data_IF_739162190439
#
_entry.id   IF_739162190439
#
_cell.length_a   1.000
_cell.length_b   1.000
_cell.length_c   1.000
_cell.angle_alpha   90.00
_cell.angle_beta   90.00
_cell.angle_gamma   90.00
#
_symmetry.space_group_name_H-M   'P 1'
#
loop_
_entity.id
_entity.type
_entity.pdbx_description
1 polymer ?
#
# COMPACT_ATOMS: atom_id res chain seq x y z
N UNK A 1 4.06 -31.05 2.51
CA UNK A 1 5.13 -30.68 3.42
C UNK A 1 6.04 -29.90 2.22
N UNK A 2 7.13 -29.29 3.12
CA UNK A 2 8.02 -28.39 2.03
C UNK A 2 8.54 -29.67 0.55
N UNK A 3 8.52 -30.81 0.28
CA UNK A 3 8.80 -31.69 -0.39
C UNK A 3 7.49 -31.88 -1.56
N UNK A 4 6.49 -31.31 -0.87
CA UNK A 4 5.24 -31.60 -2.21
C UNK A 4 4.55 -33.05 -1.57
N UNK A 5 5.10 -33.56 -0.43
CA UNK A 5 4.26 -34.94 0.20
C UNK A 5 3.16 -34.57 1.15
N UNK A 6 2.48 -35.77 1.30
CA UNK A 6 1.52 -35.51 1.75
C UNK A 6 1.56 -35.29 3.53
N UNK A 7 1.26 -34.31 3.95
CA UNK A 7 1.16 -34.39 5.87
C UNK A 7 0.35 -35.25 6.18
N UNK A 8 1.37 -36.03 7.40
CA UNK A 8 0.58 -36.83 8.74
C UNK A 8 0.91 -36.72 9.90
N UNK A 9 0.66 -36.61 10.98
CA UNK A 9 1.32 -36.70 11.93
C UNK A 9 2.27 -37.85 12.45
N UNK A 10 1.70 -39.30 11.97
CA UNK A 10 3.27 -39.87 11.91
C UNK A 10 4.35 -39.94 11.12
N UNK A 11 4.29 -39.35 10.25
CA UNK A 11 5.72 -38.55 9.35
C UNK A 11 6.24 -37.41 10.06
N UNK A 12 5.55 -36.62 10.94
CA UNK A 12 6.55 -35.95 12.10
C UNK A 12 6.64 -34.56 11.02
N UNK A 13 5.44 -34.33 9.64
CA UNK A 13 5.78 -33.29 8.59
C UNK A 13 4.47 -32.47 8.26
N UNK A 14 3.84 -32.90 9.62
CA UNK A 14 2.22 -31.58 10.10
C UNK A 14 2.40 -30.46 10.82
N UNK A 15 2.10 -29.38 10.11
CA UNK A 15 2.02 -28.43 10.36
C UNK A 15 0.95 -27.92 11.36
N UNK A 16 0.49 -28.05 12.79
CA UNK A 16 -0.57 -27.67 13.37
C UNK A 16 -1.07 -26.09 13.46
N UNK A 17 -2.26 -25.61 12.88
CA UNK A 17 -2.66 -24.55 12.71
C UNK A 17 -2.11 -23.75 14.18
N UNK A 18 -2.68 -24.95 15.29
CA UNK A 18 -2.97 -23.64 16.52
C UNK A 18 -1.16 -23.28 17.34
N UNK A 19 -0.76 -24.30 16.94
CA UNK A 19 1.00 -23.38 17.68
C UNK A 19 1.49 -22.62 16.46
N UNK A 20 0.75 -22.61 15.08
CA UNK A 20 0.96 -21.68 14.07
C UNK A 20 0.95 -19.83 14.70
N UNK A 21 -0.65 -20.09 15.16
CA UNK A 21 -1.37 -19.20 15.45
C UNK A 21 -0.53 -18.39 17.16
N UNK A 22 -0.79 -19.18 17.83
CA UNK A 22 0.34 -19.06 19.29
C UNK A 22 1.57 -18.58 18.69
N UNK A 23 2.24 -18.88 17.75
CA UNK A 23 4.01 -18.33 17.64
C UNK A 23 4.15 -17.07 16.53
N UNK A 24 2.60 -17.09 15.79
CA UNK A 24 3.04 -15.85 14.51
C UNK A 24 1.61 -15.11 14.43
N UNK A 25 0.38 -15.64 15.13
CA UNK A 25 -0.40 -14.80 15.32
C UNK A 25 -1.66 -15.83 14.03
N UNK A 26 -2.49 -15.20 14.41
CA UNK A 26 -4.35 -15.26 13.41
C UNK A 26 -3.80 -14.91 12.21
N UNK A 27 -3.66 -13.81 12.06
CA UNK A 27 -3.94 -12.85 10.52
C UNK A 27 -2.82 -12.86 10.36
N UNK A 28 -1.43 -13.32 10.73
CA UNK A 28 -0.02 -14.27 10.29
C UNK A 28 -0.74 -15.30 8.60
N UNK A 29 -1.39 -15.91 10.01
CA UNK A 29 -1.68 -17.92 8.96
C UNK A 29 -2.45 -17.10 8.10
N UNK A 30 -3.51 -16.71 8.18
CA UNK A 30 -4.91 -15.98 7.47
C UNK A 30 -4.25 -15.41 6.28
N UNK A 31 -3.21 -14.16 6.42
CA UNK A 31 -2.56 -13.60 5.28
C UNK A 31 -1.83 -14.93 3.99
N UNK A 32 -1.04 -15.94 4.92
CA UNK A 32 0.12 -17.36 4.42
C UNK A 32 -1.00 -17.83 3.56
N UNK A 33 -2.61 -17.93 4.22
CA UNK A 33 -3.34 -19.10 3.15
C UNK A 33 -3.84 -18.44 2.19
N UNK A 34 -4.06 -16.65 2.43
CA UNK A 34 -4.24 -15.69 1.17
C UNK A 34 -3.39 -15.67 0.33
N UNK A 35 -2.02 -16.08 0.43
CA UNK A 35 -0.73 -15.81 -0.78
C UNK A 35 -0.61 -16.69 -1.45
N UNK A 36 -1.42 -18.09 -0.98
CA UNK A 36 -0.98 -19.51 -1.88
C UNK A 36 -2.18 -19.33 -2.95
N UNK A 37 -1.67 -20.05 -4.04
CA UNK A 37 -2.96 -20.80 -5.03
C UNK A 37 -3.03 -22.01 -4.33
N UNK A 38 -4.56 -21.97 -3.87
CA UNK A 38 -5.17 -23.20 -3.22
C UNK A 38 -5.80 -24.02 -4.49
N UNK A 39 -5.64 -23.66 -5.81
CA UNK A 39 -5.91 -24.51 -6.86
C UNK A 39 -5.04 -25.63 -7.17
N UNK A 40 -3.75 -25.83 -6.68
CA UNK A 40 -2.49 -26.54 -6.39
C UNK A 40 -2.06 -27.38 -5.46
N UNK A 41 -1.57 -28.14 -5.17
CA UNK A 41 -0.85 -28.31 -3.89
C UNK A 41 -0.16 -27.28 -3.17
N UNK A 42 -0.60 -27.15 -2.56
CA UNK A 42 0.52 -25.88 -1.13
C UNK A 42 1.33 -26.68 -0.54
N UNK A 43 2.27 -26.25 -0.61
CA UNK A 43 3.41 -26.54 0.04
C UNK A 43 2.97 -25.55 1.28
N UNK A 44 2.92 -26.29 2.41
CA UNK A 44 2.65 -26.02 3.89
C UNK A 44 4.09 -26.61 4.49
N UNK A 45 5.12 -25.37 5.06
CA UNK A 45 5.52 -25.57 6.16
C UNK A 45 6.18 -24.26 7.26
N UNK A 46 6.73 -24.79 8.45
CA UNK A 46 6.61 -22.98 9.16
C UNK A 46 7.81 -21.96 8.88
N UNK A 47 8.51 -22.45 7.90
CA UNK A 47 9.44 -21.68 7.55
C UNK A 47 8.91 -20.85 6.43
N UNK A 48 7.54 -20.94 5.47
CA UNK A 48 6.84 -20.37 4.41
C UNK A 48 5.91 -19.45 5.34
N UNK A 49 5.13 -19.96 6.36
CA UNK A 49 4.05 -19.32 7.11
C UNK A 49 4.83 -17.87 7.86
N UNK A 50 6.51 -18.24 8.51
CA UNK A 50 7.38 -17.51 9.18
C UNK A 50 7.71 -16.13 8.00
N UNK A 51 7.92 -16.76 7.34
CA UNK A 51 8.40 -15.62 5.85
C UNK A 51 7.25 -14.41 5.55
N UNK A 52 5.83 -15.12 5.73
CA UNK A 52 4.65 -14.05 5.42
C UNK A 52 4.76 -12.79 6.88
N UNK A 53 5.55 -13.03 7.86
CA UNK A 53 6.03 -11.73 8.74
C UNK A 53 6.41 -10.92 7.98
N UNK A 54 6.93 -10.81 7.27
CA UNK A 54 7.62 -9.78 6.54
C UNK A 54 6.66 -8.60 5.91
N UNK A 55 5.70 -9.79 4.70
CA UNK A 55 5.06 -9.03 4.29
C UNK A 55 3.82 -8.76 5.30
N UNK A 56 3.57 -9.05 6.52
CA UNK A 56 2.64 -8.69 6.92
C UNK A 56 3.48 -7.33 7.97
N UNK A 57 4.21 -7.38 8.03
CA UNK A 57 4.86 -6.06 8.76
C UNK A 57 4.91 -4.69 7.92
N UNK A 58 5.23 -5.25 6.59
CA UNK A 58 4.98 -4.23 5.69
C UNK A 58 4.07 -3.27 5.32
N UNK A 59 2.46 -4.69 5.35
CA UNK A 59 1.35 -3.87 5.22
C UNK A 59 1.13 -2.71 6.79
N UNK A 60 1.33 -3.42 7.84
CA UNK A 60 0.97 -2.35 9.08
C UNK A 60 1.23 -1.66 9.31
N UNK A 61 2.98 -1.64 8.73
CA UNK A 61 3.93 -0.26 8.91
C UNK A 61 2.93 1.12 7.66
N UNK A 62 2.82 0.56 6.43
CA UNK A 62 1.69 1.61 5.53
C UNK A 62 0.46 2.10 6.30
N UNK A 63 0.38 1.18 7.35
CA UNK A 63 -1.53 1.49 7.79
C UNK A 63 -1.11 2.49 9.16
N UNK A 64 -0.09 1.72 9.79
CA UNK A 64 0.57 2.67 10.52
C UNK A 64 0.84 4.45 10.33
N UNK A 65 1.97 4.47 9.18
CA UNK A 65 1.93 5.89 8.45
C UNK A 65 1.17 6.35 8.63
N UNK A 66 0.02 5.92 7.61
CA UNK A 66 -1.02 7.01 7.38
C UNK A 66 -2.15 7.03 8.23
N UNK A 67 -2.47 6.64 9.62
CA UNK A 67 -2.85 6.48 10.38
C UNK A 67 -2.38 7.88 11.51
N UNK A 68 -1.25 7.74 11.39
CA UNK A 68 0.01 8.69 12.05
C UNK A 68 0.00 10.45 11.34
N UNK A 69 -0.54 10.42 10.35
CA UNK A 69 -0.53 12.05 9.28
C UNK A 69 -1.64 12.36 9.37
N UNK A 70 -2.84 11.32 9.96
CA UNK A 70 -4.19 12.07 9.57
C UNK A 70 -4.94 12.30 10.95
N UNK A 71 -4.12 12.29 12.03
CA UNK A 71 -4.48 12.12 13.58
C UNK A 71 -5.23 13.61 13.48
N UNK A 72 -4.84 14.88 13.12
CA UNK A 72 -5.33 16.47 13.17
C UNK A 72 -6.28 16.50 12.22
N UNK A 73 -6.66 15.46 11.04
CA UNK A 73 -7.36 15.77 9.76
C UNK A 73 -8.78 14.74 10.34
N UNK A 74 -9.87 16.05 9.63
CA UNK A 74 -11.52 16.33 10.09
C UNK A 74 -11.54 16.31 8.56
N UNK A 75 -12.56 15.07 7.81
CA UNK A 75 -12.38 14.85 6.33
C UNK A 75 -13.46 15.82 5.84
N UNK A 76 -14.31 15.95 7.45
CA UNK A 76 -16.07 16.83 6.80
C UNK A 76 -15.49 18.32 6.65
N UNK A 77 -14.24 18.93 6.98
CA UNK A 77 -13.99 20.12 7.28
C UNK A 77 -13.02 20.26 6.36
N UNK A 78 -11.99 19.61 6.18
CA UNK A 78 -10.35 19.28 5.59
C UNK A 78 -10.16 19.12 4.16
N UNK A 79 -10.72 18.32 3.90
CA UNK A 79 -10.75 17.45 2.49
C UNK A 79 -10.77 18.77 1.46
N UNK A 80 -9.82 18.14 0.54
CA UNK A 80 -9.41 19.13 -0.69
C UNK A 80 -10.24 18.13 -1.57
N UNK A 81 -11.06 18.74 -2.48
CA UNK A 81 -11.67 18.46 -3.45
C UNK A 81 -10.35 17.99 -5.20
N UNK A 82 -10.84 16.68 -5.45
CA UNK A 82 -9.96 15.97 -6.34
C UNK A 82 -9.30 16.87 -7.25
N UNK A 83 -9.96 17.95 -8.03
CA UNK A 83 -9.13 18.86 -8.95
C UNK A 83 -8.34 19.60 -8.19
N UNK A 84 -8.55 19.92 -7.11
CA UNK A 84 -7.98 21.03 -6.34
C UNK A 84 -6.66 20.53 -5.88
N UNK A 85 -6.30 19.10 -5.72
CA UNK A 85 -5.22 18.13 -5.17
C UNK A 85 -4.21 18.64 -5.68
N UNK A 86 -2.82 18.42 -5.52
CA UNK A 86 -1.65 18.61 -5.86
C UNK A 86 -1.34 17.21 -6.50
N UNK A 87 -0.66 16.64 -8.03
CA UNK A 87 -0.65 15.83 -8.84
C UNK A 87 -0.18 14.99 -8.16
N UNK A 88 0.58 14.55 -7.62
CA UNK A 88 1.35 13.43 -6.69
C UNK A 88 -0.12 12.77 -5.96
N UNK A 89 -0.76 13.56 -5.29
CA UNK A 89 -2.17 12.63 -4.70
C UNK A 89 -2.63 12.46 -5.70
N UNK A 90 -3.25 13.23 -6.46
CA UNK A 90 -4.27 13.00 -7.33
C UNK A 90 -4.08 11.33 -8.29
N UNK A 91 -2.59 11.31 -8.45
CA UNK A 91 -2.00 10.04 -8.48
C UNK A 91 -2.30 8.82 -7.69
N UNK A 92 -1.75 9.03 -6.54
CA UNK A 92 -2.02 8.34 -5.25
C UNK A 92 -3.78 7.67 -5.30
N UNK A 93 -4.63 8.85 -5.49
CA UNK A 93 -5.79 8.73 -5.56
C UNK A 93 -6.54 7.73 -6.81
N UNK A 94 -6.16 7.63 -7.86
CA UNK A 94 -5.91 6.70 -9.32
C UNK A 94 -5.66 5.78 -9.09
N UNK A 95 -4.56 5.35 -8.28
CA UNK A 95 -3.59 3.95 -7.77
C UNK A 95 -4.46 3.26 -6.96
N UNK A 96 -5.76 4.08 -6.26
CA UNK A 96 -6.32 3.71 -4.88
C UNK A 96 -7.74 2.95 -6.11
N UNK A 97 -7.68 3.29 -6.83
CA UNK A 97 -9.48 2.87 -7.36
C UNK A 97 -8.71 1.95 -8.66
N UNK A 98 -7.56 1.90 -9.02
CA UNK A 98 -7.25 0.73 -9.49
C UNK A 98 -7.24 -0.72 -8.84
N UNK A 99 -6.51 0.17 -7.69
CA UNK A 99 -6.68 -1.19 -6.53
C UNK A 99 -8.05 -1.52 -5.98
N UNK A 100 -8.76 -0.98 -5.82
CA UNK A 100 -10.17 -1.14 -5.57
C UNK A 100 -10.89 -1.95 -6.81
N UNK A 101 -10.58 -1.68 -8.09
CA UNK A 101 -11.04 -2.76 -8.99
C UNK A 101 -10.51 -3.31 -9.12
N UNK A 102 -9.13 -3.82 -9.07
CA UNK A 102 -8.34 -4.88 -8.77
C UNK A 102 -8.49 -5.84 -7.78
N UNK A 103 -9.14 -5.77 -6.80
CA UNK A 103 -9.25 -6.35 -5.42
C UNK A 103 -10.74 -6.90 -5.12
N UNK A 104 -11.60 -6.28 -5.91
CA UNK A 104 -12.70 -6.70 -5.83
C UNK A 104 -13.32 -7.41 -6.86
N UNK A 105 -12.29 -7.52 -7.55
CA UNK A 105 -12.37 -9.11 -9.20
C UNK A 105 -11.84 -9.28 -8.64
N UNK A 106 -10.74 -9.90 -8.35
CA UNK A 106 -9.75 -10.77 -7.59
C UNK A 106 -10.94 -11.49 -6.16
N UNK A 107 -11.58 -11.17 -5.28
CA UNK A 107 -12.57 -11.69 -4.12
C UNK A 107 -13.85 -11.96 -5.07
N UNK A 108 -13.92 -11.39 -6.14
CA UNK A 108 -15.59 -12.02 -6.46
C UNK A 108 -15.00 -13.59 -7.35
N UNK A 109 -14.00 -13.78 -7.63
CA UNK A 109 -13.35 -14.63 -8.56
C UNK A 109 -12.49 -15.85 -7.42
N UNK A 110 -12.51 -15.17 -6.02
CA UNK A 110 -12.05 -16.60 -5.36
C UNK A 110 -10.41 -16.75 -5.50
N UNK A 111 -9.87 -15.43 -5.64
CA UNK A 111 -8.57 -15.12 -6.52
C UNK A 111 -7.89 -14.88 -5.81
N UNK A 112 -7.62 -15.21 -4.20
CA UNK A 112 -7.02 -14.52 -2.87
C UNK A 112 -5.58 -14.32 -3.17
N UNK A 113 -4.76 -14.98 -3.75
CA UNK A 113 -3.53 -14.83 -3.75
C UNK A 113 -3.33 -13.41 -4.82
N UNK A 114 -4.60 -12.93 -5.73
CA UNK A 114 -3.85 -11.61 -6.16
C UNK A 114 -4.61 -10.66 -5.50
N UNK A 115 -5.51 -10.78 -4.53
CA UNK A 115 -5.63 -10.10 -3.35
C UNK A 115 -4.76 -9.86 -2.58
N UNK A 116 -4.10 -10.77 -1.97
CA UNK A 116 -2.22 -10.70 -1.68
C UNK A 116 -1.62 -9.76 -2.30
N UNK A 117 -1.15 -10.19 -3.43
CA UNK A 117 -0.22 -9.77 -4.58
C UNK A 117 -0.49 -8.46 -4.34
N UNK A 118 -1.71 -7.79 -5.14
CA UNK A 118 -1.85 -6.56 -5.25
C UNK A 118 -2.11 -5.09 -4.28
N UNK A 119 -2.28 -6.09 -3.29
CA UNK A 119 -2.61 -5.07 -1.55
C UNK A 119 -0.98 -4.93 -1.02
N UNK A 120 -0.19 -6.18 -1.23
CA UNK A 120 0.85 -5.95 -0.86
C UNK A 120 1.59 -5.05 -1.91
N UNK A 121 1.66 -5.36 -3.11
CA UNK A 121 2.73 -4.73 -3.88
C UNK A 121 2.23 -2.97 -3.99
N UNK A 122 0.90 -2.69 -3.63
CA UNK A 122 0.38 -1.07 -3.38
C UNK A 122 1.16 -0.80 -2.30
N UNK A 123 0.95 -1.22 -1.23
CA UNK A 123 1.28 -0.97 -0.11
C UNK A 123 2.87 -0.74 -0.03
N UNK A 124 3.73 -1.77 -1.05
CA UNK A 124 5.32 -1.72 -0.91
C UNK A 124 6.05 -0.49 -1.97
N UNK A 125 5.17 -0.48 -3.17
CA UNK A 125 5.91 0.12 -4.70
C UNK A 125 4.65 1.84 -4.62
N UNK A 126 3.62 1.56 -4.47
CA UNK A 126 2.80 2.71 -4.82
C UNK A 126 2.83 3.93 -3.51
N UNK A 127 2.44 3.24 -2.28
CA UNK A 127 2.54 4.25 -1.07
C UNK A 127 4.32 4.12 -0.88
N UNK A 128 4.93 2.93 0.04
CA UNK A 128 6.06 3.02 0.80
C UNK A 128 7.38 3.60 -0.14
N UNK A 129 7.06 3.28 -1.40
CA UNK A 129 8.24 3.46 -2.05
C UNK A 129 8.55 5.20 -2.75
N UNK A 130 7.14 5.11 -3.33
CA UNK A 130 6.50 6.39 -3.99
C UNK A 130 6.34 7.25 -3.41
N UNK A 131 4.96 7.24 -2.85
CA UNK A 131 3.95 8.25 -2.28
C UNK A 131 4.18 9.00 -0.91
N UNK A 132 4.64 7.64 0.00
CA UNK A 132 4.85 8.39 1.37
C UNK A 132 6.52 8.86 1.66
N UNK A 133 7.42 8.38 0.82
CA UNK A 133 8.32 8.89 0.58
C UNK A 133 8.42 10.46 0.49
N UNK A 134 7.91 10.77 -1.40
CA UNK A 134 7.82 12.28 -1.51
C UNK A 134 7.15 13.01 -0.39
N UNK A 135 6.33 12.73 0.58
CA UNK A 135 5.18 13.47 0.57
C UNK A 135 5.79 13.95 2.77
N UNK A 136 6.70 12.98 2.62
CA UNK A 136 7.50 12.90 4.24
C UNK A 136 7.70 14.46 4.98
N UNK A 137 8.58 15.46 4.21
CA UNK A 137 8.68 16.72 4.01
C UNK A 137 7.69 17.58 4.05
N UNK A 138 6.52 17.53 3.60
CA UNK A 138 5.24 18.29 3.29
C UNK A 138 4.43 17.72 4.67
N UNK A 139 4.55 16.49 5.02
CA UNK A 139 3.75 16.40 6.10
C UNK A 139 4.35 16.87 7.40
N UNK A 140 6.01 17.03 7.52
CA UNK A 140 6.29 17.12 8.84
C UNK A 140 6.66 18.88 8.73
N UNK A 141 7.36 19.37 7.17
CA UNK A 141 7.40 20.99 7.45
C UNK A 141 6.68 21.66 6.86
N UNK A 142 5.33 21.68 5.97
CA UNK A 142 4.71 22.52 5.62
C UNK A 142 3.67 22.83 6.42
N UNK A 143 2.69 24.08 6.81
CA UNK A 143 2.05 24.85 7.93
C UNK A 143 1.12 23.50 8.12
N UNK A 144 0.33 23.57 8.76
CA UNK A 144 -0.82 22.79 9.23
C UNK A 144 -1.71 22.66 8.73
N UNK A 145 -2.78 23.75 8.11
CA UNK A 145 -3.65 24.24 7.58
C UNK A 145 -3.41 24.45 5.85
N UNK A 146 -1.77 24.06 5.64
CA UNK A 146 -1.91 24.33 4.07
C UNK A 146 -2.56 23.51 2.92
N UNK A 147 -3.03 24.06 1.77
CA UNK A 147 -3.58 23.28 1.01
C UNK A 147 -2.66 22.01 0.35
N UNK A 148 -1.41 22.18 0.53
CA UNK A 148 0.07 21.30 0.23
C UNK A 148 -0.59 20.28 1.62
N UNK A 149 -0.50 20.51 2.55
CA UNK A 149 -0.74 19.30 3.48
C UNK A 149 -2.05 18.99 3.84
N UNK A 150 -2.82 19.59 3.19
CA UNK A 150 -4.21 18.85 3.47
C UNK A 150 -4.74 18.49 2.27
N UNK A 151 -4.03 18.49 1.11
CA UNK A 151 -4.32 17.63 -0.22
C UNK A 151 -3.97 16.08 0.13
N UNK A 152 -2.80 16.16 1.24
CA UNK A 152 -2.32 14.78 1.35
C UNK A 152 -2.94 13.94 2.32
N UNK A 153 -3.56 14.78 3.24
CA UNK A 153 -4.17 14.14 4.33
C UNK A 153 -5.82 13.60 3.80
N UNK A 154 -5.94 13.85 2.53
CA UNK A 154 -7.20 13.51 1.70
C UNK A 154 -7.10 12.54 1.26
N UNK A 155 -6.28 12.53 0.63
CA UNK A 155 -5.50 11.23 -0.16
C UNK A 155 -5.16 9.99 0.92
N UNK A 156 -4.00 10.50 2.52
CA UNK A 156 -4.05 9.53 2.90
C UNK A 156 -5.67 8.98 3.84
N UNK A 157 -6.12 9.86 4.44
CA UNK A 157 -7.43 9.52 4.48
C UNK A 157 -8.26 8.26 4.02
N UNK A 158 -8.30 8.76 2.52
CA UNK A 158 -9.49 7.88 1.83
C UNK A 158 -8.52 6.90 1.44
N UNK A 159 -7.23 6.72 1.02
CA UNK A 159 -6.45 5.25 0.92
C UNK A 159 -6.54 4.16 2.28
N UNK A 160 -6.56 4.64 3.09
CA UNK A 160 -6.82 4.00 4.87
C UNK A 160 -7.89 3.61 4.71
N UNK A 161 -9.12 4.66 5.13
CA UNK A 161 -10.19 3.51 4.61
C UNK A 161 -10.37 2.54 3.34
N UNK A 162 -10.22 2.79 2.51
CA UNK A 162 -10.34 1.96 1.98
C UNK A 162 -9.41 0.48 1.62
N UNK A 163 -8.59 0.65 2.29
CA UNK A 163 -7.12 -0.42 2.23
C UNK A 163 -8.03 -1.54 3.29
N UNK A 164 -8.24 -0.69 4.47
CA UNK A 164 -8.87 -1.37 5.79
C UNK A 164 -10.07 -2.23 5.38
N UNK A 165 -10.59 -1.58 4.90
CA UNK A 165 -12.08 -2.37 4.18
C UNK A 165 -11.45 -3.82 3.33
N UNK A 166 -10.38 -3.35 2.70
CA UNK A 166 -10.18 -4.42 1.29
C UNK A 166 -9.04 -5.38 2.31
N UNK A 167 -8.76 -4.90 3.66
CA UNK A 167 -7.73 -6.34 4.48
C UNK A 167 -8.95 -6.73 5.09
N UNK A 168 -10.20 -6.18 5.60
CA UNK A 168 -10.75 -6.73 6.66
C UNK A 168 -11.40 -8.63 6.65
N UNK A 169 -11.57 -9.12 5.28
CA UNK A 169 -11.72 -10.31 5.10
C UNK A 169 -10.42 -11.73 5.44
N UNK A 170 -9.24 -10.70 5.66
CA UNK A 170 -7.76 -11.30 5.35
C UNK A 170 -7.59 -11.41 6.81
N UNK A 171 -7.00 -9.92 7.14
CA UNK A 171 -6.11 -9.87 8.34
C UNK A 171 -7.55 -9.02 9.32
N UNK A 172 -8.39 -10.24 9.79
CA UNK A 172 -9.20 -9.48 10.50
C UNK A 172 -9.27 -9.13 11.94
N UNK A 173 -8.31 -9.02 12.48
CA UNK A 173 -8.14 -8.43 13.84
C UNK A 173 -7.44 -7.08 13.80
N UNK A 174 -6.01 -7.11 12.89
CA UNK A 174 -5.72 -5.99 12.24
C UNK A 174 -6.18 -5.20 11.47
N UNK A 175 -7.41 -5.26 10.70
CA UNK A 175 -8.57 -4.02 10.34
C UNK A 175 -9.35 -3.62 11.21
N UNK A 176 -9.56 -4.95 12.14
CA UNK A 176 -10.43 -4.23 13.45
C UNK A 176 -9.68 -3.15 14.14
N UNK A 177 -8.73 -3.44 14.53
CA UNK A 177 -7.59 -2.39 15.73
C UNK A 177 -7.51 -1.26 14.51
N UNK A 178 -7.33 -0.90 13.40
CA UNK A 178 -6.97 0.17 12.60
C UNK A 178 -7.97 0.54 12.94
N UNK A 179 -9.59 -0.14 12.35
CA UNK A 179 -11.02 0.91 12.14
C UNK A 179 -11.22 1.43 13.78
N UNK A 180 -11.11 0.91 14.72
CA UNK A 180 -10.99 1.09 16.14
C UNK A 180 -10.19 2.63 16.15
N UNK A 181 -9.21 2.79 15.98
CA UNK A 181 -8.15 3.55 15.89
C UNK A 181 -8.77 4.95 15.22
N UNK A 182 -9.35 4.69 13.66
CA UNK A 182 -9.85 5.79 13.22
C UNK A 182 -10.67 6.51 13.62
N UNK A 183 -10.81 7.92 13.69
CA UNK A 183 -11.38 9.05 14.17
C UNK A 183 -12.66 8.98 13.55
N UNK A 184 -12.76 9.55 12.22
CA UNK A 184 -13.53 9.36 11.30
C UNK A 184 -13.66 8.26 10.24
N UNK A 185 -14.63 7.83 9.86
CA UNK A 185 -14.70 6.48 8.77
C UNK A 185 -15.55 7.03 7.88
N UNK A 186 -15.42 5.94 6.31
CA UNK A 186 -16.59 6.47 5.83
C UNK A 186 -17.54 6.05 5.54
N UNK A 187 -17.99 4.93 6.61
CA UNK A 187 -19.37 4.28 7.61
C UNK A 187 -19.08 4.48 8.81
N UNK A 188 -20.43 5.07 9.65
CA UNK A 188 -20.86 5.21 10.68
C UNK A 188 -21.41 3.54 11.19
N UNK A 189 -20.14 2.39 11.37
CA UNK A 189 -20.49 1.16 11.82
C UNK A 189 -19.60 0.63 12.98
N UNK A 190 -20.19 0.08 13.75
CA UNK A 190 -18.70 -0.22 15.00
C UNK A 190 -18.14 -1.12 14.89
N UNK A 191 -17.81 -2.05 13.83
CA UNK A 191 -16.86 -2.80 13.68
C UNK A 191 -16.86 -2.93 12.35
N UNK A 192 -15.69 -3.11 11.63
CA UNK A 192 -15.05 -3.08 10.13
C UNK A 192 -15.49 -4.24 9.68
N UNK A 193 -16.12 -5.41 9.90
CA UNK A 193 -16.62 -6.32 9.33
C UNK A 193 -18.27 -6.33 8.96
N UNK A 194 -18.87 -5.01 9.60
CA UNK A 194 -20.33 -4.49 9.10
C UNK A 194 -20.13 -3.49 8.12
N UNK A 195 -18.81 -3.21 7.70
CA UNK A 195 -18.41 -1.75 6.63
C UNK A 195 -18.80 -2.81 5.24
N UNK A 196 -19.33 -1.89 4.33
CA UNK A 196 -19.44 -2.90 3.38
C UNK A 196 -17.63 -2.68 2.29
N UNK A 197 -17.71 -3.45 1.21
CA UNK A 197 -16.34 -3.11 0.32
C UNK A 197 -16.16 -1.75 -0.37
N UNK A 198 -15.21 -1.25 -0.27
CA UNK A 198 -14.82 0.51 -1.40
C UNK A 198 -15.33 -0.01 -2.48
N UNK A 199 -16.17 0.80 -3.16
CA UNK A 199 -16.16 1.14 -4.58
C UNK A 199 -15.69 2.00 -5.18
N UNK A 200 -15.12 1.52 -6.69
CA UNK A 200 -14.64 2.75 -7.57
C UNK A 200 -14.79 3.85 -7.93
N UNK A 201 -14.31 5.43 -7.32
CA UNK A 201 -15.22 6.84 -7.72
C UNK A 201 -14.92 6.67 -9.00
N UNK A 202 -15.84 6.65 -9.54
CA UNK A 202 -16.03 7.26 -11.16
C UNK A 202 -16.35 8.42 -11.68
N UNK A 203 -15.90 9.25 -10.58
CA UNK A 203 -15.34 10.48 -10.68
C UNK A 203 -13.91 11.01 -10.95
N UNK A 204 -12.98 9.84 -11.31
CA UNK A 204 -11.35 9.80 -10.94
C UNK A 204 -11.35 9.07 -11.94
N UNK A 205 -10.79 9.91 -12.91
CA UNK A 205 -10.17 9.22 -14.52
C UNK A 205 -9.08 8.21 -13.58
N UNK A 206 -9.47 7.04 -13.72
CA UNK A 206 -8.44 5.73 -13.04
C UNK A 206 -8.05 4.92 -14.34
N UNK A 207 -8.78 5.09 -15.03
CA UNK A 207 -8.73 4.19 -16.22
C UNK A 207 -7.90 4.80 -17.46
N UNK A 208 -7.61 5.93 -17.21
CA UNK A 208 -6.62 6.63 -18.28
C UNK A 208 -5.41 5.94 -18.17
N UNK A 209 -4.56 6.06 -18.88
CA UNK A 209 -3.14 5.57 -18.95
C UNK A 209 -2.89 7.06 -18.46
N UNK A 210 -1.52 6.98 -17.84
CA UNK A 210 -0.74 8.14 -17.61
C UNK A 210 0.44 8.43 -17.88
N UNK A 211 0.80 8.57 -19.41
CA UNK A 211 1.92 8.22 -20.02
C UNK A 211 2.76 9.30 -19.28
N UNK A 212 2.74 10.77 -18.71
CA UNK A 212 3.07 11.24 -18.04
C UNK A 212 4.30 10.80 -17.13
N UNK A 213 3.29 10.25 -16.05
CA UNK A 213 3.89 9.00 -14.83
C UNK A 213 4.65 8.11 -15.19
N UNK A 214 3.93 7.70 -16.15
CA UNK A 214 4.97 5.98 -16.28
C UNK A 214 6.53 6.85 -16.92
N UNK A 215 6.46 8.38 -17.36
CA UNK A 215 8.25 8.56 -17.74
C UNK A 215 8.60 9.45 -16.64
N UNK A 216 7.78 9.99 -15.80
CA UNK A 216 8.39 10.66 -14.38
C UNK A 216 8.96 9.47 -13.72
N UNK A 217 8.22 8.26 -13.40
CA UNK A 217 8.26 7.16 -12.51
C UNK A 217 9.89 6.62 -13.47
N UNK A 218 9.90 6.00 -14.47
CA UNK A 218 11.37 5.68 -15.55
C UNK A 218 11.96 6.73 -15.07
N UNK A 219 12.13 8.01 -15.25
CA UNK A 219 13.37 9.15 -15.15
C UNK A 219 13.76 8.79 -13.53
N UNK A 220 12.36 8.55 -12.89
CA UNK A 220 13.11 8.84 -11.29
C UNK A 220 13.65 7.67 -10.85
N UNK A 221 13.78 6.29 -11.64
CA UNK A 221 14.16 5.06 -11.28
C UNK A 221 15.55 5.21 -12.08
N UNK A 222 15.91 6.49 -13.21
CA UNK A 222 17.05 6.51 -13.66
C UNK A 222 18.06 7.38 -12.61
N UNK A 223 17.82 8.25 -12.34
CA UNK A 223 18.33 9.07 -11.01
C UNK A 223 18.80 8.15 -9.86
N UNK A 224 17.88 7.93 -9.13
CA UNK A 224 18.09 6.91 -7.89
C UNK A 224 19.34 5.89 -8.23
N UNK A 225 18.96 5.25 -9.16
CA UNK A 225 19.95 4.70 -10.13
C UNK A 225 21.47 4.84 -9.52
N UNK A 226 21.38 6.36 -10.18
CA UNK A 226 22.66 6.94 -10.31
C UNK A 226 23.06 7.82 -8.66
N UNK A 227 22.24 7.84 -7.78
CA UNK A 227 22.27 8.36 -6.64
C UNK A 227 22.78 7.33 -5.70
N UNK A 228 22.18 5.98 -6.29
CA UNK A 228 22.88 4.90 -5.20
C UNK A 228 24.67 4.46 -5.43
N UNK A 229 24.90 4.55 -6.65
CA UNK A 229 26.22 4.81 -7.23
C UNK A 229 26.55 5.31 -5.79
N UNK A 230 26.50 6.92 -6.20
CA UNK A 230 27.29 7.60 -5.16
C UNK A 230 27.01 7.49 -3.64
N UNK A 231 25.96 6.79 -3.37
CA UNK A 231 25.99 6.40 -1.86
C UNK A 231 26.91 5.41 -1.92
N UNK A 232 27.08 3.95 -2.47
CA UNK A 232 27.86 3.35 -2.67
C UNK A 232 29.48 3.76 -2.49
N UNK A 233 29.46 5.14 -2.82
CA UNK A 233 30.61 5.31 -3.25
C UNK A 233 31.66 6.28 -1.94
N UNK A 234 30.38 6.59 -1.06
CA UNK A 234 30.17 7.07 0.18
C UNK A 234 30.35 9.13 0.03
N UNK A 235 29.92 9.21 -1.36
CA UNK A 235 30.30 10.34 -1.65
C UNK A 235 29.00 11.17 -1.23
N UNK A 236 27.75 10.68 -0.99
CA UNK A 236 26.85 11.16 -0.19
C UNK A 236 25.97 9.73 0.60
N UNK A 237 25.46 10.37 1.79
CA UNK A 237 24.92 9.76 2.92
C UNK A 237 23.28 9.26 2.66
N UNK A 238 22.56 10.25 2.02
CA UNK A 238 20.96 10.61 1.68
C UNK A 238 20.81 11.45 0.17
N UNK A 239 19.98 11.31 -0.61
CA UNK A 239 19.30 11.80 -1.76
C UNK A 239 19.61 13.34 -1.16
N UNK A 240 19.38 14.04 0.31
CA UNK A 240 18.77 15.21 0.22
C UNK A 240 20.31 16.26 0.35
N UNK A 241 21.34 14.64 0.25
CA UNK A 241 22.77 15.76 -0.29
C UNK A 241 23.30 15.78 -1.15
N UNK A 242 22.40 15.42 -2.35
CA UNK A 242 22.56 15.55 -3.79
C UNK A 242 21.64 16.52 -4.38
N UNK A 243 22.66 17.31 -5.56
CA UNK A 243 21.72 18.42 -6.44
C UNK A 243 22.34 17.60 -7.67
N UNK A 244 20.57 16.93 -8.12
CA UNK A 244 20.22 16.64 -9.65
C UNK A 244 19.76 17.43 -10.65
N UNK A 245 20.88 17.28 -11.71
CA UNK A 245 20.74 18.08 -13.17
C UNK A 245 20.37 17.60 -14.12
N UNK A 246 18.97 17.37 -15.04
CA UNK A 246 18.68 16.80 -15.81
C UNK A 246 18.75 17.50 -17.02
N UNK A 247 19.58 16.62 -18.54
CA UNK A 247 19.50 17.47 -19.53
C UNK A 247 18.84 15.98 -20.43
N UNK A 248 17.92 17.23 -20.81
CA UNK A 248 17.47 16.17 -22.58
C UNK A 248 17.13 16.86 -23.56
N UNK A 249 17.09 16.24 -24.47
CA UNK A 249 16.77 16.54 -26.38
C UNK A 249 15.42 16.51 -26.74
N UNK A 250 14.69 15.30 -25.90
CA UNK A 250 13.41 14.96 -25.81
C UNK A 250 12.58 16.13 -25.28
N UNK A 251 11.81 16.66 -26.17
CA UNK A 251 10.21 17.96 -26.30
C UNK A 251 9.46 17.28 -25.22
N UNK A 252 8.81 16.40 -25.27
CA UNK A 252 7.98 15.35 -24.38
C UNK A 252 8.27 15.67 -22.99
N UNK A 253 9.60 15.16 -22.52
CA UNK A 253 9.63 14.99 -21.08
C UNK A 253 10.50 16.54 -20.74
N UNK A 254 11.21 17.35 -21.57
CA UNK A 254 10.92 18.52 -21.77
C UNK A 254 9.61 19.36 -20.80
N UNK A 255 8.73 19.14 -21.62
CA UNK A 255 7.38 19.46 -21.10
C UNK A 255 6.64 18.98 -19.50
N UNK A 256 7.41 17.48 -19.56
CA UNK A 256 6.47 17.07 -18.37
C UNK A 256 7.87 17.57 -16.71
N UNK A 257 8.80 18.07 -17.32
CA UNK A 257 9.55 18.65 -16.84
C UNK A 257 9.21 19.95 -15.94
N UNK A 258 8.71 20.77 -17.17
CA UNK A 258 8.93 22.39 -16.88
C UNK A 258 7.26 22.25 -16.19
N UNK A 259 6.35 21.43 -16.26
CA UNK A 259 4.74 21.82 -16.09
C UNK A 259 4.11 21.03 -14.45
#
# INVERSE_FOLDING_TARGET
DEKGMKQSKSLGNYVNAQESIAKYGSDILRLWVASVNYQEDIRCNDELIGRTQDAYRKIRNTLRYLLGNIDDFDPNEKSVAYDDMFEIDKWAMQQLQKLIASVTNAYENFVFHRVFSLIYNFCTVEMSSIYMDVLKDRMYCDEADSLSRRSGQTAMHRILDCLVRMLAPVLVHTAEEVWSAMKFKSQDVESIHLAQMPKVDEAIDWQADEPRWQKLMALRDEVLRELEELRRKGEIGSNQQALVRIRTTNDELLQILNG
#
